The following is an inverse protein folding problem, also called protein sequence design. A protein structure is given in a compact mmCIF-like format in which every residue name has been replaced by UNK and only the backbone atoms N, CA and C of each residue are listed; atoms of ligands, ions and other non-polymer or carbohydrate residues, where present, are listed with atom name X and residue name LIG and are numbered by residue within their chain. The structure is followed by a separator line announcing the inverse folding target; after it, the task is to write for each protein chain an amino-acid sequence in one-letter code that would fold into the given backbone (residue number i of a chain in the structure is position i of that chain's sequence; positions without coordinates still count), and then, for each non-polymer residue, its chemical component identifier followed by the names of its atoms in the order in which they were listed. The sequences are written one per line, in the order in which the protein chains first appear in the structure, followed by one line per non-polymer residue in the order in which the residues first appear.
data_IF_873324763339
#
_entry.id   IF_873324763339
#
_cell.length_a   1.000
_cell.length_b   1.000
_cell.length_c   1.000
_cell.angle_alpha   90.00
_cell.angle_beta   90.00
_cell.angle_gamma   90.00
#
_symmetry.space_group_name_H-M   'P 1'
#
loop_
_entity.id
_entity.type
_entity.pdbx_description
1 polymer ?
#
# COMPACT_ATOMS: atom_id res chain seq x y z
N UNK A 1 -5.86 -30.06 6.32
CA UNK A 1 -5.73 -30.57 5.60
C UNK A 1 -4.78 -31.85 5.41
N UNK A 2 -4.69 -32.53 4.53
CA UNK A 2 -3.84 -33.53 4.62
C UNK A 2 -2.19 -33.00 4.39
N UNK A 3 -1.44 -33.43 5.21
CA UNK A 3 -0.28 -33.78 5.18
C UNK A 3 0.73 -35.41 4.43
N UNK A 4 1.28 -34.79 3.10
CA UNK A 4 1.90 -35.85 2.62
C UNK A 4 3.40 -36.50 2.49
N UNK A 5 4.16 -36.38 2.75
CA UNK A 5 5.91 -37.20 2.66
C UNK A 5 6.18 -37.30 1.30
N UNK A 6 7.12 -36.44 1.24
CA UNK A 6 8.14 -36.18 -0.40
C UNK A 6 6.78 -35.48 -1.25
N UNK A 7 7.56 -35.49 -2.56
CA UNK A 7 7.00 -34.38 -3.49
C UNK A 7 5.91 -35.12 -3.87
N UNK A 8 4.70 -34.84 -4.37
CA UNK A 8 3.69 -34.74 -4.86
C UNK A 8 3.29 -34.41 -6.42
N UNK A 9 2.75 -34.70 -7.02
CA UNK A 9 2.28 -34.29 -8.02
C UNK A 9 1.56 -33.21 -7.98
N UNK A 10 1.29 -31.90 -8.67
CA UNK A 10 0.66 -30.44 -7.85
C UNK A 10 -0.16 -30.44 -9.57
N UNK A 11 -1.45 -30.13 -9.60
CA UNK A 11 -2.26 -29.49 -10.56
C UNK A 11 -2.05 -28.15 -10.72
N UNK A 12 -1.61 -26.97 -11.37
CA UNK A 12 -1.93 -25.45 -11.38
C UNK A 12 -3.18 -25.25 -11.92
N UNK A 13 -3.61 -24.17 -11.20
CA UNK A 13 -4.52 -23.40 -11.33
C UNK A 13 -5.02 -22.81 -12.28
N UNK A 14 -6.08 -23.49 -12.44
CA UNK A 14 -6.58 -22.86 -13.85
C UNK A 14 -8.29 -22.87 -13.83
N UNK A 15 -8.78 -22.20 -14.32
CA UNK A 15 -10.21 -21.73 -14.56
C UNK A 15 -10.72 -22.60 -15.97
N UNK A 16 -10.93 -23.92 -15.82
CA UNK A 16 -11.16 -24.60 -17.08
C UNK A 16 -12.54 -25.88 -16.76
N UNK A 17 -12.86 -26.61 -17.71
CA UNK A 17 -13.94 -27.54 -18.02
C UNK A 17 -15.24 -26.93 -17.07
N UNK A 18 -15.93 -27.71 -16.39
CA UNK A 18 -17.70 -27.13 -15.66
C UNK A 18 -17.43 -26.18 -15.16
N UNK A 19 -16.21 -25.20 -14.30
CA UNK A 19 -16.19 -24.31 -13.67
C UNK A 19 -15.57 -23.34 -14.40
N UNK A 20 -15.20 -23.59 -15.61
CA UNK A 20 -15.27 -22.08 -16.69
C UNK A 20 -16.38 -21.95 -17.21
N UNK A 21 -16.84 -23.24 -17.63
CA UNK A 21 -18.72 -22.58 -17.94
C UNK A 21 -19.19 -21.64 -16.71
N UNK A 22 -19.29 -22.40 -15.46
CA UNK A 22 -20.04 -21.64 -14.69
C UNK A 22 -19.37 -20.23 -14.24
N UNK A 23 -18.06 -20.05 -14.65
CA UNK A 23 -17.42 -18.46 -14.70
C UNK A 23 -17.97 -17.58 -15.57
N UNK A 24 -17.85 -18.45 -16.63
CA UNK A 24 -18.68 -17.47 -18.01
C UNK A 24 -20.19 -17.08 -18.16
N UNK A 25 -20.68 -18.02 -16.90
CA UNK A 25 -22.44 -17.32 -17.04
C UNK A 25 -22.23 -16.50 -15.58
N UNK A 26 -21.31 -16.83 -14.85
CA UNK A 26 -21.46 -15.40 -13.71
C UNK A 26 -21.05 -14.30 -14.82
N UNK A 27 -20.12 -14.28 -15.16
CA UNK A 27 -19.63 -13.06 -16.30
C UNK A 27 -20.61 -12.65 -16.81
N UNK A 28 -21.47 -13.31 -17.78
CA UNK A 28 -22.63 -13.12 -18.49
C UNK A 28 -23.50 -11.74 -17.65
N UNK A 29 -23.65 -12.18 -16.84
CA UNK A 29 -24.82 -11.82 -15.62
C UNK A 29 -24.18 -10.24 -14.58
N UNK A 30 -23.39 -10.76 -14.04
CA UNK A 30 -22.36 -9.79 -13.42
C UNK A 30 -22.32 -8.24 -14.00
N UNK A 31 -23.13 -7.22 -13.66
CA UNK A 31 -22.89 -5.67 -13.45
C UNK A 31 -21.32 -5.39 -13.09
N UNK A 32 -20.78 -5.74 -11.71
CA UNK A 32 -19.41 -5.34 -11.11
C UNK A 32 -18.04 -5.81 -12.28
N UNK A 33 -17.19 -5.45 -11.73
CA UNK A 33 -15.64 -5.78 -12.49
C UNK A 33 -15.44 -6.57 -10.87
N UNK A 34 -14.39 -7.70 -11.43
CA UNK A 34 -13.71 -8.25 -10.27
C UNK A 34 -12.30 -8.04 -9.88
N UNK A 35 -12.12 -7.31 -9.16
CA UNK A 35 -10.24 -6.95 -9.22
C UNK A 35 -10.13 -7.77 -7.82
N UNK A 36 -8.55 -8.00 -7.58
CA UNK A 36 -7.72 -8.81 -6.73
C UNK A 36 -6.96 -8.28 -5.77
N UNK A 37 -6.16 -8.61 -5.06
CA UNK A 37 -5.55 -8.15 -4.44
C UNK A 37 -4.01 -8.33 -4.55
N UNK A 38 -3.68 -7.80 -5.21
CA UNK A 38 -1.75 -8.09 -5.48
C UNK A 38 -0.69 -6.60 -5.18
N UNK A 39 0.68 -7.56 -4.70
CA UNK A 39 1.06 -6.60 -4.39
C UNK A 39 2.26 -6.96 -4.95
N UNK A 40 2.69 -7.91 -6.07
CA UNK A 40 3.71 -8.16 -7.57
C UNK A 40 3.35 -8.31 -8.44
N UNK A 41 4.65 -7.90 -9.25
CA UNK A 41 4.00 -8.32 -11.26
C UNK A 41 3.22 -9.84 -11.36
N UNK A 42 4.53 -10.59 -10.84
CA UNK A 42 3.73 -11.86 -10.76
C UNK A 42 2.63 -12.46 -10.08
N UNK A 43 1.83 -12.22 -9.06
CA UNK A 43 1.03 -12.15 -8.47
C UNK A 43 -0.49 -11.27 -9.09
N UNK A 44 0.43 -10.35 -9.92
CA UNK A 44 -0.77 -9.74 -10.99
C UNK A 44 -1.02 -10.12 -12.44
N UNK A 45 -0.10 -11.01 -12.86
CA UNK A 45 -0.17 -11.70 -13.92
C UNK A 45 -0.78 -13.17 -14.02
N UNK A 46 -0.31 -13.76 -12.75
CA UNK A 46 -1.49 -14.89 -12.54
C UNK A 46 -2.84 -14.61 -12.13
N UNK A 47 -2.94 -13.63 -11.29
CA UNK A 47 -4.38 -12.69 -11.07
C UNK A 47 -5.16 -12.47 -12.75
N UNK A 48 -4.94 -12.00 -13.42
CA UNK A 48 -5.56 -11.57 -14.82
C UNK A 48 -5.59 -13.34 -15.54
N UNK A 49 -5.03 -14.00 -15.61
CA UNK A 49 -4.56 -15.21 -15.83
C UNK A 49 -5.85 -16.07 -15.72
N UNK A 50 -6.10 -15.77 -14.16
CA UNK A 50 -7.43 -16.11 -13.88
C UNK A 50 -8.72 -15.16 -13.65
N UNK A 51 -8.67 -14.59 -14.48
CA UNK A 51 -9.72 -13.77 -15.12
C UNK A 51 -9.85 -12.16 -13.92
N UNK A 52 -8.76 -11.97 -13.19
CA UNK A 52 -8.69 -10.51 -12.90
C UNK A 52 -8.97 -9.11 -13.63
N UNK A 53 -9.86 -8.55 -13.74
CA UNK A 53 -9.74 -7.37 -14.16
C UNK A 53 -9.19 -5.96 -13.64
N UNK A 54 -8.74 -6.04 -12.94
CA UNK A 54 -7.47 -5.18 -12.35
C UNK A 54 -7.27 -5.04 -10.74
N UNK A 55 -6.44 -4.46 -10.34
CA UNK A 55 -6.20 -4.61 -8.61
C UNK A 55 -6.81 -3.56 -7.84
N UNK A 56 -7.69 -4.19 -6.71
CA UNK A 56 -8.45 -3.34 -5.75
C UNK A 56 -7.76 -2.95 -4.55
N UNK A 57 -7.17 -3.76 -4.24
CA UNK A 57 -5.57 -3.35 -3.02
C UNK A 57 -4.69 -3.82 -3.65
N UNK A 58 -3.23 -2.61 -3.82
CA UNK A 58 -1.70 -3.09 -3.95
C UNK A 58 -1.49 -2.28 -2.40
N UNK A 59 -0.87 -3.11 -1.89
CA UNK A 59 -0.09 -2.47 -0.35
C UNK A 59 1.46 -2.27 -0.31
N UNK A 60 1.62 -0.96 -0.25
CA UNK A 60 3.19 -0.62 -0.33
C UNK A 60 4.17 -0.81 0.15
N UNK A 61 3.45 -1.04 1.82
CA UNK A 61 4.39 -1.68 2.73
C UNK A 61 5.27 -3.07 2.54
N UNK A 62 4.01 -4.14 1.60
CA UNK A 62 5.03 -5.38 1.21
C UNK A 62 6.29 -4.92 0.21
N UNK A 63 6.10 -3.66 -0.26
CA UNK A 63 7.65 -3.73 -1.31
C UNK A 63 8.62 -3.17 -0.25
N UNK A 64 8.57 -2.98 0.61
CA UNK A 64 9.66 -2.55 1.21
C UNK A 64 10.22 -3.78 2.12
N UNK A 65 10.12 -5.05 2.43
CA UNK A 65 10.43 -5.92 3.16
C UNK A 65 11.22 -5.98 2.39
N UNK A 66 12.25 -5.68 1.14
CA UNK A 66 13.26 -6.77 0.62
C UNK A 66 14.68 -6.58 1.16
N UNK A 67 15.83 -7.26 1.22
CA UNK A 67 16.70 -7.40 2.08
C UNK A 67 17.60 -6.03 1.45
N UNK A 68 17.38 -4.77 0.41
CA UNK A 68 18.21 -4.03 -0.04
C UNK A 68 17.23 -2.75 0.60
N UNK A 69 16.35 -2.86 0.53
CA UNK A 69 15.28 -1.93 1.04
C UNK A 69 15.03 -1.38 2.36
N UNK A 70 15.25 -2.50 3.56
CA UNK A 70 14.51 -2.36 4.81
C UNK A 70 16.02 -1.57 5.42
N UNK A 71 17.51 -1.33 5.08
CA UNK A 71 18.32 -0.27 5.54
C UNK A 71 17.75 1.20 5.24
N UNK A 72 16.99 1.30 4.44
CA UNK A 72 16.86 2.52 3.48
C UNK A 72 15.42 2.69 3.95
N UNK A 73 14.42 2.18 4.61
CA UNK A 73 13.41 2.32 5.19
C UNK A 73 13.91 3.29 7.09
N UNK A 74 15.01 2.16 7.52
CA UNK A 74 15.18 2.38 8.66
C UNK A 74 15.74 3.77 8.91
N UNK A 75 16.75 4.06 7.74
CA UNK A 75 17.15 5.47 7.34
C UNK A 75 16.39 5.91 7.56
N UNK A 76 15.20 6.26 6.84
CA UNK A 76 13.96 7.27 7.18
C UNK A 76 13.15 7.36 8.40
N UNK A 77 12.85 5.90 9.09
CA UNK A 77 12.63 6.20 10.00
C UNK A 77 13.40 6.87 11.16
N UNK A 78 14.69 6.56 11.62
CA UNK A 78 15.75 7.47 12.40
C UNK A 78 16.28 8.57 12.09
N UNK A 79 15.22 8.87 11.08
CA UNK A 79 15.31 10.45 10.73
C UNK A 79 15.23 11.38 11.77
N UNK A 80 15.88 12.27 12.32
CA UNK A 80 15.23 13.67 13.32
C UNK A 80 14.71 14.57 12.82
N UNK A 81 15.34 14.58 11.45
CA UNK A 81 14.69 16.15 10.41
C UNK A 81 14.28 15.75 9.37
N UNK A 82 13.52 16.64 9.24
CA UNK A 82 12.68 16.54 7.62
C UNK A 82 13.43 16.54 6.68
N UNK A 83 14.66 17.26 6.29
CA UNK A 83 15.53 16.73 5.45
C UNK A 83 16.33 15.77 5.23
N UNK A 84 16.53 14.95 6.49
CA UNK A 84 17.16 13.58 6.44
C UNK A 84 16.58 12.69 6.09
N UNK A 85 15.07 12.98 6.27
CA UNK A 85 13.70 11.87 6.33
C UNK A 85 13.48 11.97 4.99
N UNK A 86 13.59 13.16 3.75
CA UNK A 86 13.81 13.47 2.25
C UNK A 86 15.09 12.75 2.06
N UNK A 87 16.08 13.20 1.99
CA UNK A 87 17.10 12.37 1.49
C UNK A 87 17.44 10.45 1.38
N UNK A 88 16.43 9.88 3.11
CA UNK A 88 16.36 8.89 3.04
C UNK A 88 15.28 8.64 1.80
N UNK A 89 14.14 8.98 1.98
CA UNK A 89 13.09 8.68 0.99
C UNK A 89 13.82 9.00 -0.35
N UNK A 90 14.44 9.72 -0.89
CA UNK A 90 14.93 9.94 -2.09
C UNK A 90 15.73 8.60 -2.64
N UNK A 91 16.27 8.07 -1.69
CA UNK A 91 16.99 6.90 -2.30
C UNK A 91 16.03 5.97 -2.23
N UNK A 92 14.52 5.61 -1.67
CA UNK A 92 13.74 4.43 -1.74
C UNK A 92 12.92 4.68 -2.96
N UNK A 93 12.87 6.04 -3.20
CA UNK A 93 12.03 6.37 -4.88
C UNK A 93 12.26 5.45 -5.86
N UNK A 94 12.87 5.37 -6.40
CA UNK A 94 14.03 4.52 -7.11
C UNK A 94 13.15 2.95 -7.33
N UNK A 95 13.21 2.71 -6.31
CA UNK A 95 12.54 1.27 -6.11
C UNK A 95 11.12 1.43 -5.98
N UNK A 96 10.62 1.98 -5.22
CA UNK A 96 9.07 2.21 -5.29
C UNK A 96 8.75 2.56 -6.98
N UNK A 97 9.28 3.54 -7.40
CA UNK A 97 8.47 3.85 -9.04
C UNK A 97 9.04 2.71 -9.65
N UNK A 98 10.26 1.64 -9.61
CA UNK A 98 10.32 0.66 -10.25
C UNK A 98 9.05 -0.73 -10.17
N UNK A 99 8.79 -0.54 -8.93
CA UNK A 99 7.91 -1.63 -8.76
C UNK A 99 6.40 -1.44 -9.00
N UNK A 100 5.88 0.27 -9.07
CA UNK A 100 4.84 0.37 -9.63
C UNK A 100 5.06 0.28 -11.59
N UNK A 101 5.71 0.89 -12.11
CA UNK A 101 5.92 0.49 -13.28
C UNK A 101 5.97 -1.17 -13.88
N UNK A 102 6.13 -1.90 -12.81
CA UNK A 102 5.89 -3.80 -13.33
C UNK A 102 4.98 -3.91 -13.38
N UNK A 103 4.24 -3.27 -12.00
CA UNK A 103 2.78 -3.38 -12.06
C UNK A 103 1.60 -2.96 -13.03
N UNK A 104 2.18 -1.32 -13.30
CA UNK A 104 1.79 -1.43 -14.74
C UNK A 104 1.48 -1.73 -15.95
N UNK A 105 2.70 -2.06 -16.04
CA UNK A 105 3.49 -3.02 -17.34
C UNK A 105 2.33 -4.51 -17.57
N UNK A 106 2.33 -5.15 -16.52
CA UNK A 106 1.80 -6.54 -15.81
C UNK A 106 0.12 -6.25 -16.00
N UNK A 107 -0.37 -4.90 -15.59
CA UNK A 107 -1.80 -4.96 -15.42
C UNK A 107 -1.89 -4.57 -17.00
N UNK A 108 -1.20 -3.96 -18.04
CA UNK A 108 -1.61 -3.76 -19.36
C UNK A 108 -2.91 -2.76 -19.61
N UNK A 109 -2.95 -1.64 -18.98
CA UNK A 109 -3.83 -0.39 -18.84
C UNK A 109 -4.89 -0.83 -18.29
N UNK A 110 -4.97 -2.04 -17.23
CA UNK A 110 -6.17 -2.52 -15.97
C UNK A 110 -6.02 -1.32 -14.98
N UNK A 111 -6.81 -1.27 -14.08
CA UNK A 111 -6.79 -0.40 -13.41
C UNK A 111 -6.50 -0.88 -12.39
N UNK A 112 -5.38 -0.13 -10.98
CA UNK A 112 -4.65 -0.35 -9.95
C UNK A 112 -5.17 0.52 -8.85
N UNK A 113 -5.60 0.16 -7.55
CA UNK A 113 -6.00 1.34 -6.30
C UNK A 113 -5.09 0.81 -5.26
N UNK A 114 -3.65 1.81 -4.93
CA UNK A 114 -2.62 1.64 -4.94
C UNK A 114 -2.67 2.37 -3.40
N UNK A 115 -2.85 2.08 -2.35
CA UNK A 115 -2.87 1.89 -0.50
C UNK A 115 -1.65 2.55 -0.44
N UNK A 116 -1.65 3.63 0.30
CA UNK A 116 -0.49 4.24 0.64
C UNK A 116 0.00 3.26 1.91
N UNK A 117 1.43 3.46 2.52
CA UNK A 117 1.47 2.65 3.43
C UNK A 117 0.64 2.96 5.06
N UNK A 118 0.57 1.56 5.68
CA UNK A 118 -0.41 1.85 6.52
C UNK A 118 0.24 1.37 7.74
N UNK A 119 0.54 0.04 8.07
CA UNK A 119 1.56 -0.40 9.06
C UNK A 119 2.47 0.80 9.58
N UNK A 120 2.23 0.73 11.05
CA UNK A 120 3.24 1.51 12.21
C UNK A 120 4.46 1.20 11.67
N UNK A 121 5.52 2.06 12.02
CA UNK A 121 7.04 2.16 11.54
C UNK A 121 7.83 1.48 12.50
N UNK A 122 7.15 0.93 13.46
CA UNK A 122 7.93 -0.10 14.35
C UNK A 122 7.73 -1.57 13.55
N UNK A 123 6.95 -2.06 12.70
CA UNK A 123 7.09 -3.06 11.92
C UNK A 123 8.17 -2.79 11.58
N UNK A 124 9.19 -2.34 10.77
CA UNK A 124 10.26 -1.92 10.07
C UNK A 124 11.57 -2.09 11.09
N UNK A 125 11.54 -1.76 12.13
CA UNK A 125 12.86 -1.50 12.64
C UNK A 125 13.75 -2.67 13.14
N UNK A 126 15.23 -2.80 13.34
CA UNK A 126 15.48 -3.60 13.63
C UNK A 126 15.13 -4.58 14.75
N UNK A 127 14.90 -6.33 14.89
CA UNK A 127 14.19 -6.85 16.32
C UNK A 127 15.86 -7.36 17.29
N UNK A 128 16.37 -7.71 16.44
CA UNK A 128 18.09 -8.11 16.91
C UNK A 128 19.23 -6.88 17.05
N UNK A 129 20.08 -7.57 18.17
CA UNK A 129 21.09 -6.62 18.78
C UNK A 129 22.58 -6.45 16.99
N UNK A 130 22.10 -7.71 16.64
CA UNK A 130 23.29 -7.56 15.56
C UNK A 130 22.88 -6.31 14.11
N UNK A 131 21.37 -6.42 14.39
CA UNK A 131 20.65 -5.75 13.28
C UNK A 131 20.45 -4.19 13.93
N UNK A 132 20.69 -3.95 15.31
CA UNK A 132 20.92 -2.81 15.59
C UNK A 132 21.79 -2.28 15.57
N UNK A 133 22.97 -2.85 15.75
CA UNK A 133 24.61 -2.22 15.82
C UNK A 133 25.09 -1.91 13.79
N UNK A 134 24.71 -2.97 13.38
CA UNK A 134 24.88 -2.59 11.73
C UNK A 134 24.20 -1.31 11.47
N UNK A 135 22.71 -0.72 11.79
CA UNK A 135 22.67 0.21 11.25
C UNK A 135 22.41 1.37 12.06
N UNK A 136 23.40 1.36 13.18
CA UNK A 136 23.93 2.01 13.82
C UNK A 136 25.54 2.61 13.71
N UNK A 137 26.22 1.91 12.74
CA UNK A 137 27.09 1.59 12.25
C UNK A 137 27.05 2.59 10.73
N UNK A 138 26.03 2.32 10.32
CA UNK A 138 25.67 2.78 8.73
C UNK A 138 24.95 3.91 8.69
N UNK A 139 24.90 4.38 10.20
CA UNK A 139 24.19 5.85 10.31
C UNK A 139 25.12 6.85 11.10
N UNK A 140 26.12 6.15 11.48
CA UNK A 140 26.90 6.72 12.20
C UNK A 140 26.65 7.42 13.77
N UNK A 141 25.25 6.12 13.75
CA UNK A 141 24.90 6.52 15.45
C UNK A 141 25.65 5.11 16.46
N UNK A 142 25.25 5.85 17.87
CA UNK A 142 25.47 4.53 18.51
C UNK A 142 24.13 3.72 18.55
N UNK A 143 24.49 2.41 19.01
CA UNK A 143 23.41 1.62 19.24
C UNK A 143 22.28 1.90 20.33
N UNK A 144 23.14 2.57 21.34
CA UNK A 144 22.11 2.62 22.35
C UNK A 144 20.69 3.80 22.10
N UNK A 145 21.63 4.81 21.28
CA UNK A 145 20.69 5.53 20.44
C UNK A 145 19.23 4.94 19.29
N UNK A 146 19.74 4.35 18.61
CA UNK A 146 18.97 3.37 17.59
C UNK A 146 18.25 2.71 18.63
N UNK A 147 18.47 1.99 19.63
CA UNK A 147 17.35 1.34 20.63
C UNK A 147 16.80 2.39 21.21
N UNK A 148 17.03 3.02 21.44
CA UNK A 148 16.48 4.40 22.24
C UNK A 148 15.05 4.47 20.87
N UNK A 149 15.36 5.20 20.05
CA UNK A 149 14.52 5.46 19.00
C UNK A 149 13.36 4.74 18.61
N UNK A 150 13.65 2.87 18.43
CA UNK A 150 13.08 1.54 18.17
C UNK A 150 11.73 1.42 19.28
N UNK A 151 12.84 1.36 20.79
CA UNK A 151 11.88 1.31 21.86
C UNK A 151 10.69 2.47 21.96
N UNK A 152 10.74 3.44 21.38
CA UNK A 152 9.88 4.64 21.52
C UNK A 152 8.60 4.99 20.29
N UNK A 153 9.17 4.08 19.69
CA UNK A 153 8.05 3.68 18.57
C UNK A 153 7.33 2.77 18.86
N UNK A 154 7.98 1.55 19.78
CA UNK A 154 6.84 0.83 20.18
C UNK A 154 5.42 0.89 20.62
N UNK A 155 4.49 0.22 19.89
CA UNK A 155 3.14 0.37 19.84
C UNK A 155 1.79 -0.65 20.56
N UNK A 156 1.88 -0.18 22.06
CA UNK A 156 1.24 -1.64 22.72
C UNK A 156 -0.28 -2.04 22.00
N UNK A 157 -0.86 -1.22 20.54
CA UNK A 157 -1.99 -1.59 20.02
C UNK A 157 -1.60 -1.37 18.65
N UNK A 158 -0.90 -2.32 18.01
CA UNK A 158 -0.63 -1.49 16.34
C UNK A 158 -1.83 -1.17 15.36
N UNK A 159 -2.98 -1.65 16.14
CA UNK A 159 -4.35 -1.79 15.28
C UNK A 159 -4.78 -0.35 15.54
N UNK A 160 -4.76 0.34 16.40
CA UNK A 160 -4.79 2.10 17.08
C UNK A 160 -3.60 2.86 17.09
N UNK A 161 -2.92 2.48 16.79
CA UNK A 161 -1.51 3.28 16.81
C UNK A 161 -1.13 4.02 15.81
N UNK A 162 0.13 4.95 15.78
CA UNK A 162 0.28 5.26 14.58
C UNK A 162 0.99 5.07 13.65
N UNK A 163 -0.23 5.25 12.51
CA UNK A 163 -0.54 4.60 11.54
C UNK A 163 -0.91 4.87 10.27
N UNK A 164 -1.04 4.57 8.83
CA UNK A 164 -2.32 5.15 7.94
C UNK A 164 -2.55 6.62 7.48
N UNK A 165 -2.79 7.21 7.67
CA UNK A 165 -3.14 8.69 7.22
C UNK A 165 -2.68 9.51 8.61
N UNK A 166 -2.50 8.45 9.61
CA UNK A 166 -1.91 9.44 10.91
C UNK A 166 -0.51 9.55 10.72
N UNK A 167 0.68 8.17 10.32
CA UNK A 167 1.52 8.37 9.76
C UNK A 167 1.87 9.27 8.60
N UNK A 168 0.80 10.27 7.55
CA UNK A 168 0.97 10.61 6.50
C UNK A 168 0.71 12.28 7.29
N UNK A 169 0.13 12.36 8.20
CA UNK A 169 -0.14 13.87 8.70
C UNK A 169 0.97 14.31 9.76
N UNK A 170 1.78 13.12 9.86
CA UNK A 170 3.04 13.77 11.14
C UNK A 170 4.26 13.89 9.65
N UNK A 171 4.02 12.96 9.29
CA UNK A 171 5.34 12.84 7.88
C UNK A 171 5.03 12.84 6.66
N UNK A 172 3.93 13.99 6.54
CA UNK A 172 4.02 14.38 4.48
C UNK A 172 4.90 13.84 3.49
N UNK A 173 6.21 13.95 4.17
CA UNK A 173 6.81 14.05 3.35
C UNK A 173 7.46 12.52 2.55
N UNK A 174 6.24 11.31 3.20
CA UNK A 174 6.49 9.68 3.21
C UNK A 174 5.17 9.73 2.02
N UNK A 175 4.19 10.51 2.10
CA UNK A 175 3.44 10.44 0.94
C UNK A 175 3.51 11.15 -0.12
N UNK A 176 4.80 12.38 -0.36
CA UNK A 176 4.83 13.39 -1.08
C UNK A 176 6.10 12.03 -1.94
N UNK A 177 6.82 11.18 -1.32
CA UNK A 177 7.32 10.11 -2.33
C UNK A 177 6.52 9.18 -2.78
N UNK A 178 5.57 8.47 -2.07
CA UNK A 178 4.89 7.90 -2.71
C UNK A 178 4.23 8.24 -4.16
N UNK A 179 3.24 9.36 -3.77
CA UNK A 179 2.74 10.10 -4.98
C UNK A 179 3.24 10.52 -6.21
N UNK A 180 4.83 10.69 -5.92
CA UNK A 180 5.72 11.11 -6.88
C UNK A 180 6.05 9.49 -7.52
N UNK A 181 6.70 8.40 -6.81
CA UNK A 181 7.02 6.92 -7.57
C UNK A 181 5.66 6.39 -7.87
N UNK A 182 4.08 6.74 -7.59
CA UNK A 182 3.27 6.27 -8.49
C UNK A 182 2.71 7.10 -9.82
N UNK A 183 2.51 8.43 -9.78
CA UNK A 183 2.94 9.15 -10.99
C UNK A 183 3.95 9.22 -11.87
N UNK A 184 4.99 9.06 -11.49
CA UNK A 184 6.54 9.46 -12.40
C UNK A 184 6.13 7.67 -13.02
N UNK A 185 5.61 6.45 -12.93
CA UNK A 185 5.74 4.84 -13.07
C UNK A 185 4.69 4.90 -14.18
N UNK A 186 3.53 5.72 -14.03
CA UNK A 186 2.20 5.70 -14.56
C UNK A 186 2.57 6.69 -15.74
N UNK A 187 3.02 7.65 -15.46
CA UNK A 187 3.14 8.33 -16.80
C UNK A 187 4.03 7.50 -17.77
N UNK A 188 5.32 7.14 -17.42
CA UNK A 188 6.42 6.73 -18.02
C UNK A 188 6.10 5.20 -18.77
N UNK A 189 4.89 4.34 -17.72
CA UNK A 189 4.61 3.35 -18.43
C UNK A 189 3.40 3.96 -19.49
N UNK A 190 2.32 4.59 -19.55
CA UNK A 190 1.79 5.47 -20.73
C UNK A 190 2.54 5.72 -21.61
N UNK A 191 3.24 6.45 -22.33
CA UNK A 191 4.44 6.85 -22.94
C UNK A 191 4.40 5.67 -23.53
N UNK A 192 5.76 4.95 -22.67
CA UNK A 192 5.93 3.30 -23.32
C UNK A 192 4.89 2.47 -24.12
N UNK A 193 3.49 2.23 -23.78
CA UNK A 193 2.91 1.52 -24.38
C UNK A 193 1.87 1.97 -24.56
N UNK A 194 1.39 3.45 -24.57
CA UNK A 194 0.53 4.00 -25.53
C UNK A 194 -1.29 3.67 -24.63
N UNK A 195 -1.13 2.83 -23.62
CA UNK A 195 -2.11 2.66 -23.27
C UNK A 195 -2.59 3.54 -22.05
N UNK A 196 -3.90 4.24 -21.87
CA UNK A 196 -4.10 5.18 -20.56
C UNK A 196 -4.14 4.33 -19.20
N UNK A 197 -3.82 4.98 -18.49
CA UNK A 197 -3.11 4.96 -17.08
C UNK A 197 -3.85 6.10 -16.20
N UNK A 198 -5.00 5.38 -15.20
CA UNK A 198 -5.75 6.30 -14.41
C UNK A 198 -5.23 5.91 -12.70
N UNK A 199 -4.14 6.33 -11.94
CA UNK A 199 -3.84 5.99 -11.23
C UNK A 199 -4.88 6.03 -9.79
N UNK A 200 -5.21 5.36 -9.31
CA UNK A 200 -6.26 4.85 -8.08
C UNK A 200 -5.21 5.30 -6.67
N UNK A 201 -5.41 6.56 -6.13
CA UNK A 201 -4.44 6.75 -4.68
C UNK A 201 -5.74 6.41 -3.66
N UNK A 202 -4.95 5.82 -3.07
CA UNK A 202 -6.25 5.28 -1.47
C UNK A 202 -5.09 5.42 0.03
N UNK A 203 -5.76 6.54 0.41
CA UNK A 203 -5.18 7.08 1.89
C UNK A 203 -5.74 5.93 3.24
N UNK A 204 -5.27 5.55 3.34
CA UNK A 204 -6.11 4.18 4.43
C UNK A 204 -6.29 4.79 6.29
N UNK A 205 -7.01 4.24 7.15
CA UNK A 205 -7.27 4.38 8.14
C UNK A 205 -7.92 5.48 8.64
N UNK A 206 -8.28 6.61 7.54
CA UNK A 206 -9.12 7.55 7.59
C UNK A 206 -10.46 7.43 8.97
N UNK A 207 -10.59 8.42 9.74
CA UNK A 207 -11.81 8.37 10.54
C UNK A 207 -12.72 9.94 10.36
N UNK A 208 -12.25 10.90 9.58
CA UNK A 208 -13.04 11.95 9.29
C UNK A 208 -12.52 13.18 8.50
N UNK A 209 -13.64 13.54 7.83
CA UNK A 209 -12.96 14.35 6.40
C UNK A 209 -11.63 15.03 6.69
N UNK A 210 -11.34 15.95 7.79
CA UNK A 210 -9.93 16.96 7.40
C UNK A 210 -8.61 16.02 7.87
N UNK A 211 -8.36 14.89 7.94
CA UNK A 211 -7.48 13.40 8.13
C UNK A 211 -7.77 13.05 6.26
N UNK A 212 -8.66 13.53 5.32
CA UNK A 212 -8.42 12.96 4.90
C UNK A 212 -8.05 14.18 3.68
N UNK A 213 -8.90 15.04 3.72
CA UNK A 213 -8.30 16.59 3.03
C UNK A 213 -6.80 16.88 3.29
N UNK A 214 -6.41 17.12 4.45
CA UNK A 214 -4.71 17.15 4.63
C UNK A 214 -3.74 16.20 3.83
N UNK A 215 -4.18 14.88 3.79
CA UNK A 215 -3.33 13.99 2.77
C UNK A 215 -3.64 14.03 1.58
N UNK A 216 -5.25 14.66 1.19
CA UNK A 216 -5.30 14.49 -0.10
C UNK A 216 -4.55 16.21 -1.01
N UNK A 217 -4.06 17.20 0.05
CA UNK A 217 -3.86 18.07 -0.41
C UNK A 217 -2.43 18.17 -0.74
N UNK A 218 -1.60 17.10 -0.07
CA UNK A 218 -0.50 16.72 0.06
C UNK A 218 -0.22 15.89 -1.19
N UNK A 219 -1.08 15.13 -1.56
CA UNK A 219 -1.22 14.52 -2.81
C UNK A 219 -1.16 15.29 -4.00
N UNK A 220 -1.95 16.23 -4.08
CA UNK A 220 -2.23 16.71 -5.13
C UNK A 220 -1.58 18.00 -5.23
N UNK A 221 -0.67 18.27 -4.52
CA UNK A 221 0.66 19.33 -4.70
C UNK A 221 1.47 18.66 -5.27
N UNK A 222 1.77 17.46 -4.84
CA UNK A 222 3.27 16.78 -5.61
C UNK A 222 2.52 15.62 -6.87
N UNK A 223 1.46 15.36 -6.54
CA UNK A 223 1.06 14.98 -8.22
C UNK A 223 1.12 16.42 -9.48
N UNK A 224 0.53 17.26 -9.22
CA UNK A 224 0.40 18.53 -10.45
C UNK A 224 1.88 18.64 -10.24
N UNK A 225 2.67 18.72 -9.53
CA UNK A 225 4.50 19.31 -9.67
C UNK A 225 4.71 18.17 -10.41
N UNK A 226 4.89 16.94 -10.20
CA UNK A 226 5.20 15.88 -11.29
C UNK A 226 4.38 15.75 -12.88
N UNK A 227 3.40 15.86 -12.72
CA UNK A 227 2.68 16.45 -13.97
C UNK A 227 3.45 16.95 -14.65
N UNK A 228 3.59 18.59 -14.07
CA UNK A 228 4.48 19.84 -14.61
C UNK A 228 5.96 19.83 -15.23
N UNK A 229 6.73 18.65 -14.26
CA UNK A 229 7.53 18.50 -14.42
C UNK A 229 7.89 17.46 -15.85
N UNK A 230 6.81 16.19 -15.51
CA UNK A 230 7.04 15.65 -17.10
C UNK A 230 6.09 15.90 -18.12
N UNK A 231 5.79 17.56 -18.49
CA UNK A 231 5.00 18.07 -19.05
C UNK A 231 3.58 16.85 -19.57
N UNK A 232 2.84 16.21 -18.49
CA UNK A 232 1.59 15.90 -18.60
C UNK A 232 0.48 15.77 -18.26
N UNK A 233 -0.37 15.48 -18.94
CA UNK A 233 -2.09 15.71 -18.69
C UNK A 233 -3.04 14.67 -17.67
N UNK A 234 -1.84 13.91 -17.18
CA UNK A 234 -2.50 12.28 -16.97
C UNK A 234 -3.34 12.61 -15.52
N UNK A 235 -4.88 12.19 -15.34
CA UNK A 235 -5.58 12.25 -14.17
C UNK A 235 -5.18 10.86 -13.30
N UNK A 236 -6.10 10.84 -12.56
CA UNK A 236 -5.68 10.66 -11.14
C UNK A 236 -6.71 10.23 -10.11
N UNK A 237 -7.12 9.39 -9.19
CA UNK A 237 -7.96 9.64 -8.53
C UNK A 237 -7.61 9.44 -6.69
N UNK A 238 -8.25 10.27 -6.15
CA UNK A 238 -8.15 9.71 -4.77
C UNK A 238 -9.25 9.65 -3.66
N UNK A 239 -9.23 8.37 -3.26
CA UNK A 239 -10.07 8.09 -2.40
C UNK A 239 -9.46 7.47 -0.91
N UNK A 240 -10.21 6.92 -0.55
CA UNK A 240 -9.93 6.50 1.16
C UNK A 240 -10.33 4.62 1.16
N UNK A 241 -10.05 3.79 2.47
CA UNK A 241 -10.52 3.22 2.68
C UNK A 241 -11.67 3.34 4.44
N UNK A 242 -12.64 2.76 3.92
CA UNK A 242 -13.45 2.87 5.21
C UNK A 242 -13.42 1.66 6.06
N UNK A 243 -12.53 1.97 7.43
CA UNK A 243 -12.29 1.14 8.31
C UNK A 243 -12.34 1.12 9.71
N UNK A 244 -12.88 2.13 9.62
CA UNK A 244 -13.19 2.61 11.09
C UNK A 244 -14.65 3.09 10.73
N UNK A 245 -15.18 2.47 12.25
CA UNK A 245 -16.74 2.74 12.50
C UNK A 245 -17.04 4.50 11.88
N UNK A 246 -16.24 5.24 12.75
CA UNK A 246 -16.15 6.39 12.99
C UNK A 246 -16.23 7.04 11.29
N UNK A 247 -15.83 6.61 10.91
CA UNK A 247 -15.54 7.09 8.82
C UNK A 247 -16.92 6.57 8.31
N UNK A 248 -17.40 5.12 8.65
CA UNK A 248 -18.30 4.79 8.30
C UNK A 248 -20.03 5.56 8.77
N UNK A 249 -19.67 5.84 9.69
CA UNK A 249 -20.85 6.89 10.16
C UNK A 249 -20.64 8.75 9.52
N UNK A 250 -19.19 8.76 9.25
CA UNK A 250 -19.15 9.99 8.53
C UNK A 250 -19.07 10.07 6.80
N UNK A 251 -19.22 8.74 6.68
CA UNK A 251 -18.99 8.86 5.20
C UNK A 251 -19.65 9.72 4.30
N UNK A 252 -20.82 10.43 4.25
CA UNK A 252 -21.25 11.51 3.66
C UNK A 252 -20.49 12.43 3.57
N UNK A 253 -19.27 13.22 4.70
CA UNK A 253 -18.88 14.05 5.08
C UNK A 253 -17.29 13.95 4.27
N UNK A 254 -16.97 12.53 4.19
CA UNK A 254 -16.25 11.97 3.50
C UNK A 254 -15.87 11.93 1.97
N UNK A 255 -16.75 11.64 1.94
CA UNK A 255 -17.37 11.37 0.50
C UNK A 255 -17.13 13.04 -0.30
N UNK A 256 -17.60 14.16 0.31
CA UNK A 256 -17.09 15.53 -0.34
C UNK A 256 -15.85 15.52 -0.53
N UNK A 257 -14.80 14.96 -0.01
CA UNK A 257 -13.26 14.77 -0.51
C UNK A 257 -12.87 13.74 -1.24
N UNK A 258 -13.49 12.47 -0.94
CA UNK A 258 -13.52 11.20 -1.72
C UNK A 258 -13.66 11.18 -3.50
N UNK A 259 -12.99 10.31 -3.93
CA UNK A 259 -13.43 10.58 -5.04
C UNK A 259 -13.90 8.89 -5.28
N UNK A 260 -13.65 7.77 -4.29
CA UNK A 260 -14.00 6.63 -4.41
C UNK A 260 -13.48 6.16 -2.62
N UNK A 261 -14.56 5.06 -2.57
CA UNK A 261 -14.38 4.04 -1.59
C UNK A 261 -13.90 2.44 -1.38
N UNK A 262 -12.99 2.21 -0.50
CA UNK A 262 -12.86 1.06 -0.46
C UNK A 262 -13.04 0.29 0.82
N UNK A 263 -13.34 -0.80 1.01
CA UNK A 263 -13.79 -1.16 2.53
C UNK A 263 -13.01 -2.17 3.44
N UNK A 264 -12.11 -1.56 4.26
CA UNK A 264 -11.33 -2.63 5.25
C UNK A 264 -12.00 -3.21 6.05
N UNK A 265 -12.34 -4.60 5.50
CA UNK A 265 -13.69 -4.90 6.51
C UNK A 265 -12.68 -5.94 7.49
N UNK A 266 -11.32 -5.83 7.47
CA UNK A 266 -10.71 -6.60 8.56
C UNK A 266 -10.77 -5.53 10.10
N UNK A 267 -10.32 -4.49 9.67
CA UNK A 267 -10.03 -3.38 10.85
C UNK A 267 -11.62 -2.98 11.23
N UNK A 268 -12.41 -2.74 10.11
CA UNK A 268 -14.08 -2.58 10.49
C UNK A 268 -15.26 -3.43 11.65
N UNK A 269 -14.69 -4.44 10.70
CA UNK A 269 -15.44 -5.73 12.05
C UNK A 269 -14.95 -5.87 13.00
N UNK A 270 -13.34 -5.93 13.55
CA UNK A 270 -12.65 -6.23 14.61
C UNK A 270 -13.02 -4.66 15.43
N UNK A 271 -13.52 -3.59 15.13
CA UNK A 271 -13.44 -2.21 15.90
C UNK A 271 -15.19 -2.48 16.16
N UNK A 272 -15.68 -2.56 15.03
CA UNK A 272 -17.54 -3.26 15.28
C UNK A 272 -17.74 -3.91 16.57
N UNK A 273 -17.23 -5.04 16.28
CA UNK A 273 -17.43 -6.18 17.30
C UNK A 273 -16.73 -5.76 18.44
N UNK A 274 -15.55 -5.63 18.72
CA UNK A 274 -14.89 -5.17 20.44
C UNK A 274 -13.88 -6.06 20.59
N UNK A 275 -13.79 -7.09 19.30
CA UNK A 275 -12.25 -8.32 19.20
C UNK A 275 -11.96 -8.22 18.36
N UNK A 276 -10.63 -9.26 18.45
CA UNK A 276 -9.81 -9.59 17.41
C UNK A 276 -10.07 -10.51 16.25
N UNK A 277 -10.08 -10.52 15.42
CA UNK A 277 -10.40 -11.89 14.79
C UNK A 277 -9.40 -13.03 14.62
N UNK A 278 -7.91 -12.54 15.42
CA UNK A 278 -7.35 -13.82 16.08
C UNK A 278 -7.66 -14.29 17.36
N UNK A 279 -7.99 -13.46 17.85
CA UNK A 279 -8.56 -14.39 19.13
C UNK A 279 -10.40 -14.96 19.38
N UNK A 280 -11.15 -14.36 18.19
CA UNK A 280 -12.38 -14.60 18.00
C UNK A 280 -12.84 -17.03 17.86
N UNK A 281 -11.54 -17.33 17.76
CA UNK A 281 -11.89 -18.90 17.74
C UNK A 281 -11.68 -19.49 18.89
N UNK A 282 -11.73 -18.27 20.30
CA UNK A 282 -11.52 -18.74 22.00
C UNK A 282 -12.69 -18.87 22.10
N UNK A 283 -13.79 -18.05 21.67
CA UNK A 283 -15.21 -17.92 22.24
C UNK A 283 -16.60 -18.06 21.68
#
# INVERSE_FOLDING_TARGET
GKIYDGDIETQDATVGGDFGRIMAWADANRKLSVRTNADTPRDTLKAIELGAEGIGLCRTEHMFFDAERIPKIRKMILSETVEAREAALAELLPYQKGDFKAMYKALDGRPMTIRFIDPPLHEFVPKTQEEIDELAKDMGLTPEHVKAVCDSLHEFNPMMGHRGCRLAVTYPEIARMQTRAVMEAAIEVQEETGKTIVPEIMIPLVGEKKELKFVKDVVVEEAEKVKKEKNSDMQYHIGTMIEIPRAALLADEIAEEAEFFSFGTNDLTQMTFGFSRDDAGKF
#
